data_IF_140092546709
#
_entry.id   IF_140092546709
#
_cell.length_a   1.000
_cell.length_b   1.000
_cell.length_c   1.000
_cell.angle_alpha   90.00
_cell.angle_beta   90.00
_cell.angle_gamma   90.00
#
_symmetry.space_group_name_H-M   'P 1'
#
loop_
_entity.id
_entity.type
_entity.pdbx_description
1 polymer ?
#
# COMPACT_ATOMS: atom_id res chain seq x y z
N UNK A 1 -12.00 81.45 -24.09
CA UNK A 1 -13.14 82.17 -22.94
C UNK A 1 -13.26 80.77 -21.96
N UNK A 2 -12.23 80.28 -20.97
CA UNK A 2 -12.65 81.17 -19.90
C UNK A 2 -14.19 79.99 -19.31
N UNK A 3 -13.78 79.62 -18.30
CA UNK A 3 -14.44 79.25 -16.81
C UNK A 3 -15.09 78.55 -16.37
N UNK A 4 -16.00 77.61 -15.43
CA UNK A 4 -14.79 77.22 -14.08
C UNK A 4 -15.66 76.05 -13.84
N UNK A 5 -15.31 75.31 -12.24
CA UNK A 5 -15.88 74.59 -11.16
C UNK A 5 -15.40 72.99 -12.33
N UNK A 6 -14.77 72.42 -11.57
CA UNK A 6 -13.93 71.89 -10.20
C UNK A 6 -15.29 72.34 -9.24
N UNK A 7 -15.63 70.76 -9.19
CA UNK A 7 -15.72 70.50 -7.45
C UNK A 7 -17.34 69.09 -7.55
N UNK A 8 -16.78 68.10 -7.47
CA UNK A 8 -17.17 67.09 -7.29
C UNK A 8 -15.86 65.91 -7.83
N UNK A 9 -14.71 65.79 -6.74
CA UNK A 9 -14.07 64.72 -7.13
C UNK A 9 -13.65 63.75 -5.51
N UNK A 10 -14.62 63.55 -5.39
CA UNK A 10 -14.54 62.06 -3.77
C UNK A 10 -15.86 62.02 -3.75
N UNK A 11 -15.81 60.67 -3.49
CA UNK A 11 -16.97 59.97 -3.35
C UNK A 11 -17.53 59.26 -4.58
N UNK A 12 -16.31 58.45 -5.04
CA UNK A 12 -16.67 56.93 -5.68
C UNK A 12 -15.73 56.07 -4.88
N UNK A 13 -15.37 56.10 -3.68
CA UNK A 13 -14.54 54.88 -2.75
C UNK A 13 -15.14 53.89 -2.50
N UNK A 14 -15.24 52.85 -2.62
CA UNK A 14 -15.62 51.56 -2.31
C UNK A 14 -17.10 51.04 -1.86
N UNK A 15 -17.25 50.69 -2.91
CA UNK A 15 -18.51 49.55 -3.19
C UNK A 15 -18.09 48.16 -3.38
N UNK A 16 -16.95 47.86 -3.19
CA UNK A 16 -17.11 46.62 -3.03
C UNK A 16 -17.46 45.66 -1.73
N UNK A 17 -19.15 45.87 -2.06
CA UNK A 17 -19.92 45.37 -1.27
C UNK A 17 -19.62 43.65 -1.86
N UNK A 18 -18.80 43.24 -0.83
CA UNK A 18 -18.90 41.56 -0.12
C UNK A 18 -20.46 41.30 -0.79
N UNK A 19 -21.00 40.50 -1.57
CA UNK A 19 -21.58 39.83 -1.43
C UNK A 19 -21.97 38.62 -0.83
N UNK A 20 -22.22 38.84 0.62
CA UNK A 20 -22.88 37.77 1.41
C UNK A 20 -24.27 37.03 1.19
N UNK A 21 -23.63 35.89 0.13
CA UNK A 21 -24.88 35.55 -0.27
C UNK A 21 -25.70 34.75 0.27
N UNK A 22 -27.03 35.17 0.83
CA UNK A 22 -27.84 34.98 2.05
C UNK A 22 -27.88 33.79 1.75
N UNK A 23 -27.21 32.87 3.66
CA UNK A 23 -27.51 31.20 3.28
C UNK A 23 -28.63 31.02 2.84
N UNK A 24 -28.35 29.72 2.23
CA UNK A 24 -29.24 29.06 1.54
C UNK A 24 -30.47 28.59 2.79
N UNK A 25 -31.47 27.85 2.37
CA UNK A 25 -32.54 27.40 2.81
C UNK A 25 -32.19 26.42 3.95
N UNK A 26 -31.12 25.32 2.44
CA UNK A 26 -31.03 23.94 2.42
C UNK A 26 -29.84 23.55 3.82
N UNK A 27 -28.86 24.47 4.25
CA UNK A 27 -28.02 24.86 5.59
C UNK A 27 -28.56 24.68 6.87
N UNK A 28 -29.55 25.10 7.11
CA UNK A 28 -30.23 25.53 8.30
C UNK A 28 -30.76 24.11 8.40
N UNK A 29 -31.74 24.26 7.13
CA UNK A 29 -33.24 23.07 7.54
C UNK A 29 -32.24 21.41 7.54
N UNK A 30 -31.81 21.01 6.49
CA UNK A 30 -31.06 19.69 6.34
C UNK A 30 -31.79 18.90 5.85
N UNK A 31 -32.91 19.51 5.67
CA UNK A 31 -33.78 18.21 5.00
C UNK A 31 -35.08 18.90 3.50
N UNK A 32 -33.86 18.75 2.93
CA UNK A 32 -34.32 18.99 1.57
C UNK A 32 -34.42 17.77 0.78
N UNK A 33 -35.94 17.43 0.97
CA UNK A 33 -36.44 16.02 -0.18
C UNK A 33 -36.26 16.59 -1.46
N UNK A 34 -35.58 15.84 -2.32
CA UNK A 34 -35.88 15.85 -3.48
C UNK A 34 -36.48 14.71 -3.78
N UNK A 35 -37.68 14.54 -4.48
CA UNK A 35 -38.21 13.16 -5.15
C UNK A 35 -37.61 12.89 -5.85
N UNK A 36 -37.50 11.09 -5.95
CA UNK A 36 -36.97 10.32 -6.64
C UNK A 36 -34.89 10.51 -6.86
N UNK A 37 -34.68 11.19 -5.86
CA UNK A 37 -33.53 11.16 -5.00
C UNK A 37 -33.16 10.93 -4.10
N UNK A 38 -31.94 9.83 -3.71
CA UNK A 38 -31.15 10.16 -2.47
C UNK A 38 -30.30 11.53 -2.32
N UNK A 39 -30.04 12.09 -1.22
CA UNK A 39 -29.54 13.24 -0.78
C UNK A 39 -28.68 13.46 0.00
N UNK A 40 -27.54 13.91 0.14
CA UNK A 40 -27.10 14.15 1.11
C UNK A 40 -26.37 15.31 1.78
N UNK A 41 -25.90 16.26 2.64
CA UNK A 41 -25.76 16.81 3.12
C UNK A 41 -24.53 17.06 4.32
N UNK A 42 -23.41 17.42 3.58
CA UNK A 42 -22.40 17.77 3.69
C UNK A 42 -21.48 18.65 4.35
N UNK A 43 -20.92 18.59 5.67
CA UNK A 43 -20.14 20.04 6.00
C UNK A 43 -18.75 20.14 6.47
N UNK A 44 -18.19 20.70 6.62
CA UNK A 44 -16.44 20.57 7.03
C UNK A 44 -16.06 22.07 7.92
N UNK A 45 -15.44 22.19 8.27
CA UNK A 45 -14.72 23.41 8.98
C UNK A 45 -13.71 24.14 8.37
N UNK A 46 -13.83 25.39 7.46
CA UNK A 46 -12.64 26.01 7.02
C UNK A 46 -11.32 26.68 7.76
N UNK A 47 -11.23 26.59 9.14
CA UNK A 47 -10.46 26.57 10.07
C UNK A 47 -9.45 25.91 9.69
N UNK A 48 -8.13 26.17 9.99
CA UNK A 48 -6.78 25.14 9.67
C UNK A 48 -7.21 24.01 8.64
N UNK A 49 -7.57 24.42 7.54
CA UNK A 49 -7.67 23.60 6.48
C UNK A 49 -7.41 24.07 5.12
N UNK A 50 -7.37 23.62 4.23
CA UNK A 50 -6.87 24.10 2.98
C UNK A 50 -8.27 23.80 2.23
N UNK A 51 -8.19 24.41 1.00
CA UNK A 51 -9.43 24.25 0.29
C UNK A 51 -9.72 23.20 -0.09
N UNK A 52 -8.76 22.44 -0.66
CA UNK A 52 -8.71 20.57 -0.79
C UNK A 52 -9.30 19.83 -0.03
N UNK A 53 -9.09 20.01 1.20
CA UNK A 53 -9.48 19.12 2.63
C UNK A 53 -10.58 19.99 2.80
N UNK A 54 -10.50 20.79 3.13
CA UNK A 54 -12.67 20.88 3.74
C UNK A 54 -13.22 20.40 2.67
N UNK A 55 -13.00 20.64 1.36
CA UNK A 55 -14.03 20.44 0.46
C UNK A 55 -14.31 19.26 0.31
N UNK A 56 -13.11 18.29 0.44
CA UNK A 56 -13.09 17.07 0.05
C UNK A 56 -13.87 15.86 1.43
N UNK A 57 -13.55 16.55 2.92
CA UNK A 57 -13.93 16.76 4.15
C UNK A 57 -15.80 16.71 3.66
N UNK A 58 -15.90 17.76 3.42
CA UNK A 58 -17.25 18.42 3.28
C UNK A 58 -18.53 16.89 2.61
N UNK A 59 -17.68 16.76 1.30
CA UNK A 59 -18.10 15.76 0.25
C UNK A 59 -18.10 14.12 0.72
N UNK A 60 -17.50 13.97 1.40
CA UNK A 60 -17.05 12.61 2.28
C UNK A 60 -18.31 12.25 3.24
N UNK A 61 -18.68 13.20 4.07
CA UNK A 61 -19.88 13.60 5.02
C UNK A 61 -21.28 13.28 4.22
N UNK A 62 -21.32 14.08 3.16
CA UNK A 62 -22.57 14.34 2.42
C UNK A 62 -22.57 12.77 1.79
N UNK A 63 -21.76 12.01 0.84
CA UNK A 63 -21.63 10.43 0.27
C UNK A 63 -21.53 9.69 1.59
N UNK A 64 -21.41 9.77 2.49
CA UNK A 64 -21.94 8.84 4.00
C UNK A 64 -23.17 8.83 4.30
N UNK A 65 -23.78 9.53 4.11
CA UNK A 65 -25.43 10.15 4.31
C UNK A 65 -25.84 9.31 3.44
N UNK A 66 -25.92 9.34 1.93
CA UNK A 66 -26.62 8.75 0.78
C UNK A 66 -26.01 7.73 1.28
N UNK A 67 -24.75 7.09 0.95
CA UNK A 67 -24.52 5.47 1.65
C UNK A 67 -25.53 4.90 2.90
N UNK A 68 -25.34 5.61 3.71
CA UNK A 68 -26.38 5.08 4.63
C UNK A 68 -27.89 5.28 4.29
N UNK A 69 -28.11 5.88 3.61
CA UNK A 69 -29.60 5.82 3.20
C UNK A 69 -29.85 4.95 2.16
N UNK A 70 -29.29 4.09 1.24
CA UNK A 70 -29.03 3.04 0.61
C UNK A 70 -28.98 1.83 1.50
N UNK A 71 -27.61 2.23 2.37
CA UNK A 71 -27.93 0.56 3.51
C UNK A 71 -28.59 0.49 4.35
N UNK A 72 -29.71 1.29 4.41
CA UNK A 72 -30.86 1.19 5.42
C UNK A 72 -31.97 0.33 4.75
N UNK A 73 -32.22 0.90 3.38
CA UNK A 73 -33.31 -0.09 2.46
C UNK A 73 -32.45 -1.74 2.48
N UNK A 74 -31.55 -1.94 2.17
CA UNK A 74 -30.97 -3.15 1.74
C UNK A 74 -30.55 -4.33 2.49
N UNK A 75 -30.63 -3.66 3.83
CA UNK A 75 -29.93 -4.48 5.04
C UNK A 75 -30.74 -5.43 5.27
N UNK A 76 -32.11 -5.23 5.36
CA UNK A 76 -33.46 -6.02 5.72
C UNK A 76 -33.75 -7.20 5.04
N UNK A 77 -33.39 -6.71 3.84
CA UNK A 77 -33.47 -7.93 2.49
C UNK A 77 -32.54 -8.91 2.32
N UNK A 78 -31.28 -8.44 2.44
CA UNK A 78 -30.00 -9.24 1.94
C UNK A 78 -29.80 -10.22 3.33
N UNK A 79 -30.12 -9.70 4.70
CA UNK A 79 -29.77 -10.48 5.68
C UNK A 79 -30.41 -11.43 5.68
N UNK A 80 -31.74 -11.53 5.31
CA UNK A 80 -32.90 -12.38 5.21
C UNK A 80 -32.49 -13.90 4.40
N UNK A 81 -32.12 -13.57 3.14
CA UNK A 81 -31.98 -14.13 1.80
C UNK A 81 -29.89 -14.98 2.23
N UNK A 82 -29.21 -14.48 2.70
CA UNK A 82 -27.93 -15.06 2.82
C UNK A 82 -28.13 -15.83 4.79
N UNK A 83 -29.00 -15.79 5.43
CA UNK A 83 -29.57 -16.43 6.29
C UNK A 83 -30.01 -17.84 5.87
N UNK A 84 -30.89 -17.83 5.12
CA UNK A 84 -31.22 -18.90 4.16
C UNK A 84 -30.35 -19.70 3.20
N UNK A 85 -29.13 -19.07 2.79
CA UNK A 85 -28.53 -19.91 2.25
C UNK A 85 -27.54 -20.59 2.91
N UNK A 86 -27.64 -20.78 4.39
CA UNK A 86 -26.78 -21.08 5.33
C UNK A 86 -25.38 -20.50 5.51
N UNK A 87 -25.03 -19.37 5.03
CA UNK A 87 -23.61 -18.22 5.33
C UNK A 87 -24.41 -17.46 6.42
N UNK A 88 -24.21 -17.48 7.48
CA UNK A 88 -23.98 -16.84 8.75
C UNK A 88 -23.39 -15.33 8.40
N UNK A 89 -24.19 -13.97 8.67
CA UNK A 89 -24.21 -12.81 7.72
C UNK A 89 -22.86 -12.63 8.97
N UNK A 90 -21.66 -12.86 9.10
CA UNK A 90 -20.88 -11.99 9.60
C UNK A 90 -21.07 -10.01 9.71
N UNK A 91 -20.97 -10.16 11.04
CA UNK A 91 -21.08 -8.63 11.29
C UNK A 91 -21.75 -7.65 11.21
N UNK A 92 -22.90 -6.78 11.89
CA UNK A 92 -23.39 -5.48 11.34
C UNK A 92 -22.22 -4.20 10.66
N UNK A 93 -20.93 -4.74 11.53
CA UNK A 93 -19.71 -3.72 10.90
C UNK A 93 -18.99 -4.02 10.00
N UNK A 94 -19.65 -5.36 9.38
CA UNK A 94 -18.90 -5.57 7.73
C UNK A 94 -19.97 -4.41 6.57
N UNK A 95 -21.15 -5.17 6.92
CA UNK A 95 -21.88 -4.52 6.14
C UNK A 95 -21.75 -2.84 6.27
N UNK A 96 -21.36 -1.74 7.35
CA UNK A 96 -21.39 -0.79 8.01
C UNK A 96 -19.79 -0.12 6.79
N UNK A 97 -18.84 -1.41 6.82
CA UNK A 97 -17.84 -0.80 6.33
C UNK A 97 -18.08 -1.19 4.84
N UNK A 98 -18.68 -1.96 3.87
CA UNK A 98 -19.32 -2.01 2.90
C UNK A 98 -19.86 -1.06 2.48
N UNK A 99 -21.16 -0.35 3.00
CA UNK A 99 -21.37 0.85 3.33
C UNK A 99 -21.15 2.21 2.79
N UNK A 100 -19.59 2.18 3.99
CA UNK A 100 -18.47 3.42 3.83
C UNK A 100 -17.97 3.26 2.76
N UNK A 101 -17.53 2.42 2.10
CA UNK A 101 -16.99 1.94 0.89
C UNK A 101 -18.03 2.49 -0.77
N UNK A 102 -19.16 2.34 -0.58
CA UNK A 102 -20.05 2.61 -1.65
C UNK A 102 -19.76 3.96 -1.86
N UNK A 103 -19.18 5.10 -1.19
CA UNK A 103 -18.97 6.48 -1.72
C UNK A 103 -18.32 6.62 -3.16
N UNK A 104 -18.06 5.46 -4.01
CA UNK A 104 -17.78 5.73 -5.01
C UNK A 104 -19.10 5.49 -6.11
N UNK A 105 -20.25 6.49 -5.37
CA UNK A 105 -21.59 6.08 -5.97
C UNK A 105 -20.95 7.09 -7.70
N UNK A 106 -21.41 5.54 -8.58
CA UNK A 106 -21.49 6.39 -9.84
C UNK A 106 -22.93 7.04 -10.12
N UNK A 107 -22.54 8.53 -10.42
CA UNK A 107 -23.82 9.08 -10.83
C UNK A 107 -24.22 10.57 -9.74
N UNK A 108 -23.59 10.37 -8.79
CA UNK A 108 -23.51 11.64 -7.66
C UNK A 108 -23.38 13.11 -8.12
N UNK A 109 -24.19 13.74 -7.93
CA UNK A 109 -24.17 15.58 -8.39
C UNK A 109 -24.00 16.41 -7.81
N UNK A 110 -23.37 17.30 -7.76
CA UNK A 110 -23.39 18.28 -6.62
C UNK A 110 -24.62 19.17 -7.27
N UNK A 111 -25.54 19.56 -6.36
CA UNK A 111 -26.65 20.17 -6.35
C UNK A 111 -26.48 21.84 -5.88
N UNK A 112 -25.91 21.55 -4.97
CA UNK A 112 -25.57 22.95 -3.99
C UNK A 112 -24.42 23.06 -3.56
N UNK A 113 -23.65 24.22 -3.15
CA UNK A 113 -22.61 24.51 -1.90
C UNK A 113 -22.77 26.03 -1.64
N UNK A 114 -22.35 25.85 -0.08
CA UNK A 114 -22.20 27.38 0.59
C UNK A 114 -21.10 27.68 1.41
N UNK A 115 -20.70 28.48 1.31
CA UNK A 115 -19.14 28.32 2.11
C UNK A 115 -19.63 29.81 3.19
N UNK A 116 -19.70 29.58 4.63
CA UNK A 116 -19.88 30.59 5.64
C UNK A 116 -18.48 31.07 6.20
N UNK A 117 -18.08 31.94 6.99
CA UNK A 117 -16.81 32.21 7.45
C UNK A 117 -15.89 31.04 8.12
N UNK A 118 -16.77 30.04 8.83
CA UNK A 118 -15.63 29.39 9.35
C UNK A 118 -16.38 27.61 9.11
N UNK A 119 -17.20 27.26 7.96
CA UNK A 119 -17.52 26.15 7.50
C UNK A 119 -17.97 25.90 6.02
N UNK A 120 -17.61 24.70 5.68
CA UNK A 120 -18.12 24.50 3.82
C UNK A 120 -19.27 23.64 4.26
N UNK A 121 -20.27 23.66 3.11
CA UNK A 121 -21.65 22.80 2.84
C UNK A 121 -21.60 22.80 1.85
N UNK A 122 -22.24 21.63 1.43
CA UNK A 122 -22.19 20.76 0.09
C UNK A 122 -23.29 20.08 0.29
N UNK A 123 -24.57 20.14 -1.10
CA UNK A 123 -25.59 19.32 -1.40
C UNK A 123 -25.16 18.49 -2.23
N UNK A 124 -25.22 17.09 -2.33
CA UNK A 124 -25.06 16.26 -3.15
C UNK A 124 -26.67 15.44 -3.42
N UNK A 125 -26.81 14.83 -4.52
CA UNK A 125 -28.03 14.04 -4.97
C UNK A 125 -27.61 13.06 -5.42
N UNK A 126 -28.30 11.87 -5.65
CA UNK A 126 -28.18 10.59 -6.77
C UNK A 126 -29.47 10.13 -6.90
N UNK A 127 -29.50 10.11 -8.47
CA UNK A 127 -30.96 9.61 -8.88
C UNK A 127 -31.60 8.23 -8.71
N UNK A 128 -32.39 7.75 -7.35
CA UNK A 128 -33.11 6.76 -7.30
C UNK A 128 -32.91 5.28 -8.63
N UNK A 129 -33.35 6.05 -9.62
CA UNK A 129 -33.41 5.48 -11.07
C UNK A 129 -32.08 5.09 -11.67
N UNK A 130 -31.17 6.18 -12.15
CA UNK A 130 -30.04 6.02 -12.30
C UNK A 130 -28.76 4.92 -11.55
N UNK A 131 -29.54 5.47 -9.85
CA UNK A 131 -28.73 4.16 -9.12
C UNK A 131 -29.53 2.98 -9.23
N UNK A 132 -30.80 2.48 -9.58
CA UNK A 132 -31.39 1.46 -9.60
C UNK A 132 -30.99 0.38 -11.40
N UNK A 133 -30.54 0.98 -12.10
CA UNK A 133 -30.09 0.82 -13.31
C UNK A 133 -28.45 0.61 -13.20
N UNK A 134 -27.52 1.24 -12.16
CA UNK A 134 -26.14 0.65 -11.78
C UNK A 134 -26.45 -0.67 -11.51
N UNK A 135 -26.82 -0.74 -10.46
CA UNK A 135 -27.47 -2.15 -9.73
C UNK A 135 -27.35 -3.11 -10.69
N UNK A 136 -28.69 -2.94 -11.43
CA UNK A 136 -28.73 -4.33 -12.37
C UNK A 136 -27.70 -4.25 -13.25
N UNK A 137 -27.14 -3.05 -14.17
CA UNK A 137 -26.24 -3.98 -14.53
C UNK A 137 -25.02 -4.59 -14.25
N UNK A 138 -24.24 -4.15 -13.35
CA UNK A 138 -23.54 -4.52 -12.12
C UNK A 138 -24.41 -5.97 -11.61
N UNK A 139 -25.07 -6.44 -11.43
CA UNK A 139 -25.45 -7.99 -11.37
C UNK A 139 -25.71 -8.93 -12.42
N UNK A 140 -25.65 -8.05 -13.78
CA UNK A 140 -25.47 -8.97 -15.19
C UNK A 140 -24.19 -9.04 -15.10
N UNK A 141 -23.22 -7.79 -14.74
CA UNK A 141 -22.14 -8.44 -15.28
C UNK A 141 -21.44 -9.47 -14.23
N UNK A 142 -21.76 -9.39 -12.84
CA UNK A 142 -21.48 -10.46 -11.65
C UNK A 142 -21.74 -11.71 -12.54
N UNK A 143 -23.48 -12.15 -12.80
CA UNK A 143 -23.29 -13.28 -13.53
C UNK A 143 -22.74 -13.73 -14.56
N UNK A 144 -21.91 -13.15 -15.73
CA UNK A 144 -20.84 -12.69 -16.77
C UNK A 144 -19.71 -13.32 -16.37
N UNK A 145 -19.06 -12.98 -15.12
CA UNK A 145 -18.01 -12.88 -14.57
C UNK A 145 -17.92 -14.30 -13.60
N UNK A 146 -19.17 -14.93 -13.24
CA UNK A 146 -19.24 -16.25 -12.75
C UNK A 146 -19.20 -17.51 -14.05
N UNK A 147 -20.47 -17.03 -14.83
CA UNK A 147 -19.72 -17.89 -16.27
C UNK A 147 -18.29 -18.05 -16.47
N UNK A 148 -17.63 -16.79 -16.84
CA UNK A 148 -16.41 -16.75 -17.67
C UNK A 148 -15.32 -17.46 -16.22
N UNK A 149 -15.80 -17.03 -15.20
CA UNK A 149 -14.86 -18.22 -13.79
C UNK A 149 -15.07 -19.44 -14.24
N UNK A 150 -16.41 -20.13 -14.46
CA UNK A 150 -16.37 -21.26 -14.62
C UNK A 150 -16.17 -22.08 -15.61
N UNK A 151 -15.87 -21.05 -16.84
CA UNK A 151 -15.46 -21.79 -17.96
C UNK A 151 -14.03 -21.73 -17.98
N UNK A 152 -12.84 -20.83 -16.86
CA UNK A 152 -11.51 -20.71 -16.26
C UNK A 152 -11.07 -21.15 -15.41
N UNK A 153 -11.86 -22.65 -14.94
CA UNK A 153 -11.57 -23.15 -13.48
C UNK A 153 -10.36 -24.37 -13.90
N UNK A 154 -9.83 -24.74 -15.22
CA UNK A 154 -8.51 -25.29 -15.42
C UNK A 154 -7.59 -24.25 -15.25
N UNK A 155 -7.53 -22.98 -15.43
CA UNK A 155 -6.65 -21.65 -15.43
C UNK A 155 -7.11 -21.16 -14.15
N UNK A 156 -6.11 -21.28 -13.30
CA UNK A 156 -6.53 -20.99 -12.12
C UNK A 156 -6.25 -19.23 -11.81
N UNK A 157 -4.83 -18.34 -12.77
CA UNK A 157 -5.09 -17.27 -12.89
C UNK A 157 -5.78 -16.32 -13.76
N UNK A 158 -6.45 -16.85 -14.19
CA UNK A 158 -7.83 -16.59 -15.09
C UNK A 158 -8.95 -16.66 -14.39
N UNK A 159 -9.11 -17.60 -13.95
CA UNK A 159 -10.68 -17.99 -12.58
C UNK A 159 -10.45 -16.79 -11.94
N UNK A 160 -9.03 -16.53 -11.23
CA UNK A 160 -9.25 -15.09 -10.24
C UNK A 160 -9.39 -13.74 -10.73
N UNK A 161 -8.94 -14.02 -11.67
CA UNK A 161 -9.29 -12.66 -12.62
C UNK A 161 -10.91 -12.72 -13.30
N UNK A 162 -11.86 -13.40 -13.23
CA UNK A 162 -13.00 -13.34 -13.31
C UNK A 162 -14.45 -12.97 -11.80
N UNK A 163 -13.16 -14.06 -11.00
CA UNK A 163 -13.68 -13.91 -9.26
C UNK A 163 -13.66 -12.79 -8.92
N UNK A 164 -12.41 -12.37 -8.51
CA UNK A 164 -12.40 -10.64 -8.47
C UNK A 164 -13.31 -9.44 -8.82
N UNK A 165 -12.81 -8.99 -10.43
CA UNK A 165 -14.35 -8.76 -11.15
C UNK A 165 -15.82 -8.57 -11.06
N UNK A 166 -16.05 -10.13 -10.54
CA UNK A 166 -17.34 -10.58 -10.29
C UNK A 166 -17.58 -10.15 -8.41
N UNK A 167 -16.88 -10.30 -7.43
CA UNK A 167 -16.69 -9.78 -6.65
C UNK A 167 -16.77 -8.46 -6.22
N UNK A 168 -16.19 -7.59 -7.06
CA UNK A 168 -16.56 -6.01 -7.15
C UNK A 168 -17.96 -5.77 -7.72
N UNK A 169 -18.43 -6.52 -8.95
CA UNK A 169 -19.41 -6.36 -9.32
C UNK A 169 -20.65 -6.42 -8.37
N UNK A 170 -20.41 -7.55 -7.27
CA UNK A 170 -21.49 -7.86 -6.14
C UNK A 170 -21.29 -6.43 -5.26
N UNK A 171 -20.42 -5.89 -5.43
CA UNK A 171 -20.20 -4.73 -4.24
C UNK A 171 -20.57 -3.73 -4.86
N UNK A 172 -20.85 -3.24 -6.09
CA UNK A 172 -20.88 -1.91 -7.11
C UNK A 172 -22.94 -2.39 -7.08
N UNK A 173 -23.67 -3.64 -7.04
CA UNK A 173 -24.95 -4.09 -7.12
C UNK A 173 -25.37 -3.40 -5.39
N UNK A 174 -24.27 -2.80 -5.05
CA UNK A 174 -24.93 -2.06 -3.05
C UNK A 174 -25.60 -2.79 -2.57
N UNK A 175 -25.42 -4.23 -2.14
CA UNK A 175 -26.14 -5.22 -1.19
C UNK A 175 -27.39 -5.61 -1.94
N UNK A 176 -28.11 -5.70 -3.30
CA UNK A 176 -28.47 -6.54 -4.05
C UNK A 176 -27.86 -7.66 -3.94
N UNK A 177 -29.01 -8.71 -3.43
CA UNK A 177 -28.39 -10.41 -2.89
C UNK A 177 -28.56 -11.13 -4.98
N UNK A 178 -27.06 -11.53 -5.39
CA UNK A 178 -27.65 -11.86 -7.22
C UNK A 178 -27.40 -13.28 -6.63
N UNK A 179 -28.47 -14.25 -7.20
CA UNK A 179 -28.74 -15.54 -7.35
C UNK A 179 -28.84 -15.86 -8.33
N UNK A 180 -27.73 -17.24 -9.33
CA UNK A 180 -27.92 -18.03 -10.73
C UNK A 180 -28.30 -19.34 -10.67
N UNK A 181 -29.10 -19.79 -11.33
CA UNK A 181 -29.49 -20.81 -11.41
C UNK A 181 -28.38 -21.81 -11.91
N UNK A 182 -28.30 -22.61 -11.07
CA UNK A 182 -27.31 -23.85 -11.57
C UNK A 182 -27.89 -25.54 -11.68
N UNK A 183 -27.38 -26.35 -12.75
CA UNK A 183 -27.72 -27.71 -12.25
C UNK A 183 -27.53 -28.45 -10.48
N UNK A 184 -26.80 -27.93 -9.60
CA UNK A 184 -26.85 -27.83 -8.57
C UNK A 184 -27.46 -27.43 -7.69
N UNK A 185 -28.53 -26.53 -7.99
CA UNK A 185 -29.13 -25.54 -7.00
C UNK A 185 -28.88 -23.98 -7.48
N UNK A 186 -29.59 -23.31 -6.71
CA UNK A 186 -29.56 -21.64 -6.62
C UNK A 186 -28.14 -21.33 -5.97
N UNK A 187 -27.29 -20.42 -6.83
CA UNK A 187 -25.90 -20.13 -5.90
C UNK A 187 -26.19 -18.47 -5.95
N UNK A 188 -25.87 -18.20 -4.63
CA UNK A 188 -25.56 -16.85 -4.38
C UNK A 188 -24.21 -16.46 -4.59
N UNK A 189 -24.55 -15.85 -5.28
CA UNK A 189 -22.66 -15.14 -5.89
C UNK A 189 -22.07 -13.91 -5.19
N UNK A 190 -22.66 -13.52 -3.93
CA UNK A 190 -22.37 -12.32 -3.12
C UNK A 190 -21.30 -13.65 -2.28
N UNK A 191 -22.00 -14.68 -2.08
CA UNK A 191 -21.03 -15.04 -1.01
C UNK A 191 -19.96 -16.31 -1.61
N UNK A 192 -20.32 -16.77 -2.76
CA UNK A 192 -19.57 -17.66 -3.59
C UNK A 192 -17.97 -16.67 -4.52
N UNK A 193 -18.13 -15.65 -5.27
CA UNK A 193 -16.85 -15.43 -5.17
C UNK A 193 -15.23 -15.17 -4.43
N UNK A 194 -16.41 -14.52 -2.80
CA UNK A 194 -15.19 -14.16 -1.89
C UNK A 194 -14.67 -15.44 -1.37
N UNK A 195 -15.34 -16.52 -1.46
CA UNK A 195 -15.07 -18.15 -1.03
C UNK A 195 -14.31 -18.91 -2.11
N UNK A 196 -14.91 -18.81 -3.55
CA UNK A 196 -13.86 -19.41 -4.49
C UNK A 196 -12.37 -18.69 -4.43
N UNK A 197 -12.56 -17.63 -4.57
CA UNK A 197 -11.16 -16.76 -4.38
C UNK A 197 -10.49 -17.10 -3.06
N UNK A 198 -11.04 -17.20 -1.85
CA UNK A 198 -10.11 -17.78 -0.87
C UNK A 198 -9.71 -19.43 -0.82
N UNK A 199 -10.70 -20.56 -1.65
CA UNK A 199 -10.69 -22.08 -1.41
C UNK A 199 -9.38 -21.39 -2.90
N UNK A 200 -9.04 -21.01 -3.82
CA UNK A 200 -8.19 -21.08 -4.94
C UNK A 200 -6.63 -20.46 -4.20
N UNK A 201 -6.55 -19.43 -3.38
CA UNK A 201 -5.71 -18.80 -2.51
C UNK A 201 -4.53 -19.83 -1.60
N UNK A 202 -5.91 -20.64 -1.15
CA UNK A 202 -5.81 -21.57 0.17
C UNK A 202 -5.11 -22.94 -0.33
N UNK A 203 -5.09 -23.13 -1.97
CA UNK A 203 -4.43 -24.09 -2.84
C UNK A 203 -2.88 -23.44 -3.15
N UNK A 204 -2.64 -22.39 -3.36
CA UNK A 204 -1.53 -21.97 -3.79
C UNK A 204 -0.57 -21.97 -2.53
N UNK A 205 0.70 -22.96 -2.84
CA UNK A 205 1.75 -23.20 -2.65
C UNK A 205 2.77 -21.81 -2.89
N UNK A 206 3.55 -20.91 -2.07
CA UNK A 206 4.56 -20.23 -2.65
C UNK A 206 5.84 -20.45 -1.96
N UNK A 207 6.94 -19.82 -2.30
CA UNK A 207 8.35 -20.18 -2.24
C UNK A 207 9.00 -19.27 -2.19
N UNK A 208 10.13 -18.52 -1.62
CA UNK A 208 10.99 -17.38 -1.81
C UNK A 208 12.48 -18.31 -1.60
N UNK A 209 12.80 -17.39 -2.43
CA UNK A 209 14.43 -17.63 -2.99
C UNK A 209 15.54 -16.20 -2.19
N UNK A 210 16.88 -16.52 -1.99
CA UNK A 210 17.34 -15.32 -1.39
C UNK A 210 16.91 -14.44 -0.18
N UNK A 211 16.11 -15.28 0.59
CA UNK A 211 15.11 -14.64 2.19
C UNK A 211 16.00 -13.93 2.78
N UNK A 212 17.11 -14.06 2.30
CA UNK A 212 18.52 -13.76 3.70
C UNK A 212 19.39 -13.06 2.96
N UNK A 213 19.49 -11.29 2.89
CA UNK A 213 20.89 -10.75 2.22
C UNK A 213 21.54 -10.09 3.15
N UNK A 214 22.87 -9.50 2.60
CA UNK A 214 23.56 -8.97 3.03
C UNK A 214 23.70 -7.13 2.38
N UNK A 215 23.05 -5.81 2.62
CA UNK A 215 23.29 -5.12 1.84
C UNK A 215 24.16 -3.61 2.52
N UNK A 216 24.76 -2.57 1.50
CA UNK A 216 24.92 -1.47 2.04
C UNK A 216 24.08 -0.19 1.56
N UNK A 217 23.60 0.41 2.59
CA UNK A 217 23.28 1.69 2.38
C UNK A 217 23.57 2.22 1.00
N UNK A 218 22.38 3.04 0.09
CA UNK A 218 23.05 3.54 -1.29
C UNK A 218 23.35 2.42 -2.44
N UNK A 219 23.49 1.02 -2.11
CA UNK A 219 23.82 0.24 -2.89
C UNK A 219 22.65 -0.74 -3.34
N UNK A 220 23.09 -1.31 -4.92
CA UNK A 220 22.14 -2.50 -4.82
C UNK A 220 21.96 -3.62 -3.84
N UNK A 221 21.16 -4.99 -4.05
CA UNK A 221 21.35 -5.74 -3.04
C UNK A 221 22.14 -6.65 -4.39
N UNK A 222 23.26 -7.82 -3.82
CA UNK A 222 23.99 -8.40 -4.39
C UNK A 222 22.62 -9.59 -5.52
N UNK A 223 21.98 -9.70 -5.01
CA UNK A 223 20.89 -11.00 -5.58
C UNK A 223 19.84 -10.48 -5.78
N UNK A 224 18.84 -11.21 -6.77
CA UNK A 224 17.49 -10.23 -6.83
C UNK A 224 16.42 -11.33 -5.93
N UNK A 225 15.41 -11.09 -5.16
CA UNK A 225 14.38 -11.50 -4.04
C UNK A 225 13.08 -12.70 -4.95
N UNK A 226 13.32 -13.28 -5.30
CA UNK A 226 12.92 -13.96 -6.45
C UNK A 226 11.57 -15.11 -5.86
N UNK A 227 10.39 -14.54 -5.87
CA UNK A 227 8.75 -15.64 -5.86
C UNK A 227 8.26 -16.59 -6.72
N UNK A 228 7.82 -17.18 -5.88
CA UNK A 228 7.41 -18.20 -6.75
C UNK A 228 6.22 -18.86 -6.28
N UNK A 229 5.13 -18.78 -7.07
CA UNK A 229 4.02 -19.39 -6.82
C UNK A 229 3.37 -21.11 -7.61
N UNK A 230 2.90 -21.95 -7.08
CA UNK A 230 2.20 -23.11 -7.75
C UNK A 230 1.01 -23.52 -7.35
N UNK A 231 -0.83 -23.76 -8.27
CA UNK A 231 -1.10 -24.33 -7.37
C UNK A 231 -1.44 -25.84 -7.27
N UNK A 232 -1.28 -25.92 -6.35
CA UNK A 232 -1.54 -27.52 -5.57
C UNK A 232 -3.16 -28.18 -5.47
N UNK A 233 -3.54 -29.02 -6.96
CA UNK A 233 -4.82 -29.64 -6.78
C UNK A 233 -4.44 -31.15 -6.88
N UNK A 234 -5.10 -31.56 -8.14
CA UNK A 234 -5.03 -33.18 -8.16
C UNK A 234 -3.12 -33.52 -8.76
N UNK A 235 -2.71 -31.82 -9.44
CA UNK A 235 -1.83 -32.19 -9.91
C UNK A 235 -0.82 -30.87 -9.75
N UNK A 236 0.26 -30.15 -9.55
CA UNK A 236 0.98 -29.48 -9.34
C UNK A 236 0.89 -28.44 -10.35
N UNK A 237 -0.03 -27.59 -10.89
CA UNK A 237 0.29 -26.45 -11.93
C UNK A 237 1.03 -25.39 -11.57
N UNK A 238 1.67 -24.95 -12.93
CA UNK A 238 2.41 -23.42 -12.57
C UNK A 238 1.37 -22.30 -12.54
N UNK A 239 1.81 -21.18 -12.28
CA UNK A 239 0.38 -19.83 -12.09
C UNK A 239 1.16 -19.27 -12.83
N UNK A 240 1.01 -18.83 -14.21
CA UNK A 240 1.97 -18.01 -15.23
C UNK A 240 1.06 -16.29 -15.07
N UNK A 241 1.81 -15.64 -15.19
CA UNK A 241 0.95 -14.44 -15.20
C UNK A 241 0.17 -13.77 -13.91
N UNK A 242 0.20 -14.75 -13.15
CA UNK A 242 0.14 -14.23 -11.65
C UNK A 242 0.62 -12.96 -11.02
N UNK A 243 -0.05 -11.72 -10.84
CA UNK A 243 0.74 -11.04 -10.13
C UNK A 243 0.73 -10.78 -8.76
N UNK A 244 2.10 -10.32 -8.57
CA UNK A 244 2.54 -10.65 -7.25
C UNK A 244 3.21 -9.14 -7.02
N UNK A 245 3.15 -8.31 -5.93
CA UNK A 245 3.41 -7.06 -5.64
C UNK A 245 4.41 -7.39 -4.07
N UNK A 246 5.58 -6.39 -4.62
CA UNK A 246 6.73 -6.36 -3.51
C UNK A 246 6.72 -5.27 -2.65
N UNK A 247 6.63 -5.11 -1.56
CA UNK A 247 6.83 -3.44 -0.56
C UNK A 247 7.32 -3.55 0.75
N UNK A 248 8.06 -2.76 0.95
CA UNK A 248 8.78 -2.49 1.70
C UNK A 248 7.81 -2.31 3.10
N UNK A 249 8.01 -3.30 4.36
CA UNK A 249 7.62 -3.28 5.62
C UNK A 249 8.18 -2.68 6.68
N UNK A 250 9.72 -2.64 6.46
CA UNK A 250 10.74 -1.85 7.49
C UNK A 250 11.85 -1.55 6.60
N UNK A 251 11.96 -0.56 6.62
CA UNK A 251 13.12 0.28 5.38
C UNK A 251 12.42 1.04 4.50
N UNK A 252 13.30 1.36 3.44
CA UNK A 252 12.89 2.01 2.67
C UNK A 252 14.46 1.79 1.40
N UNK A 253 13.74 1.45 0.15
CA UNK A 253 14.15 0.73 -1.37
C UNK A 253 13.61 1.27 -2.42
N UNK A 254 15.06 1.22 -3.54
CA UNK A 254 14.02 1.21 -4.27
C UNK A 254 14.19 0.35 -5.39
N UNK A 255 13.02 -0.44 -5.75
CA UNK A 255 13.01 -1.59 -7.35
C UNK A 255 11.50 -1.43 -7.58
N UNK A 256 11.53 -2.24 -8.56
CA UNK A 256 10.01 -2.93 -8.89
C UNK A 256 9.16 -3.42 -8.03
N UNK A 257 7.87 -2.51 -8.26
CA UNK A 257 6.83 -3.08 -7.19
C UNK A 257 5.84 -4.28 -7.75
N UNK A 258 5.46 -4.17 -8.68
CA UNK A 258 4.45 -4.94 -9.55
C UNK A 258 5.14 -5.91 -10.79
N UNK A 259 5.20 -7.48 -10.34
CA UNK A 259 6.10 -8.44 -11.62
C UNK A 259 4.78 -9.21 -11.39
N UNK A 260 4.80 -10.18 -12.78
CA UNK A 260 4.06 -11.10 -13.17
C UNK A 260 4.73 -12.28 -13.08
N UNK A 261 4.49 -13.68 -12.14
CA UNK A 261 4.54 -14.72 -12.66
C UNK A 261 4.98 -15.44 -14.45
N UNK A 262 6.39 -15.83 -14.13
CA UNK A 262 6.79 -16.45 -15.82
C UNK A 262 5.92 -17.74 -15.73
N UNK A 263 6.42 -18.66 -17.32
CA UNK A 263 6.26 -20.57 -17.61
C UNK A 263 6.54 -21.26 -16.21
N UNK A 264 7.53 -20.86 -15.23
CA UNK A 264 7.88 -21.59 -14.14
C UNK A 264 6.70 -21.42 -12.65
N UNK A 265 6.07 -20.14 -12.72
CA UNK A 265 5.56 -19.73 -12.33
C UNK A 265 6.12 -18.92 -10.92
N UNK A 266 7.45 -18.17 -11.72
CA UNK A 266 8.50 -17.27 -10.87
C UNK A 266 8.22 -16.02 -11.33
N UNK A 267 8.63 -15.05 -10.56
CA UNK A 267 8.98 -13.73 -10.37
C UNK A 267 10.01 -13.17 -9.95
N UNK A 268 10.35 -11.88 -10.08
CA UNK A 268 11.74 -11.50 -8.89
C UNK A 268 11.63 -10.29 -9.27
N UNK A 269 12.60 -9.32 -8.15
CA UNK A 269 12.25 -8.17 -8.26
C UNK A 269 13.84 -7.72 -7.25
N UNK A 270 14.97 -6.95 -7.97
CA UNK A 270 16.30 -6.19 -7.62
C UNK A 270 16.18 -5.25 -7.23
N UNK A 271 16.56 -4.98 -5.89
CA UNK A 271 16.82 -3.63 -5.02
C UNK A 271 17.82 -3.03 -5.51
N UNK A 272 17.40 -2.11 -6.07
CA UNK A 272 18.62 -1.53 -7.35
C UNK A 272 19.09 -0.12 -6.37
N UNK A 273 18.61 0.08 -4.75
CA UNK A 273 19.22 0.85 -4.24
C UNK A 273 18.55 0.77 -2.47
N UNK A 274 19.63 0.36 -1.76
CA UNK A 274 19.12 0.72 -0.18
C UNK A 274 18.91 2.11 0.45
N UNK A 275 17.57 2.66 0.46
CA UNK A 275 17.69 4.23 0.47
C UNK A 275 17.84 4.31 2.11
N UNK A 276 17.06 3.83 3.25
CA UNK A 276 17.25 3.78 4.81
C UNK A 276 18.59 3.19 5.38
N UNK A 277 18.87 3.69 6.27
CA UNK A 277 20.21 2.83 7.13
C UNK A 277 19.63 2.43 8.40
N UNK A 278 18.24 1.55 8.44
CA UNK A 278 17.97 0.98 9.14
C UNK A 278 18.56 -0.29 9.39
N UNK A 279 19.02 -1.22 10.21
CA UNK A 279 19.93 -2.28 9.77
C UNK A 279 19.34 -3.73 9.50
N UNK A 280 18.28 -3.49 9.46
CA UNK A 280 17.22 -4.45 9.62
C UNK A 280 16.37 -4.21 8.26
N UNK A 281 16.22 -4.09 7.22
CA UNK A 281 15.01 -4.14 6.14
C UNK A 281 14.35 -5.14 5.71
N UNK A 282 12.85 -5.16 5.24
CA UNK A 282 12.53 -6.14 5.38
C UNK A 282 11.18 -6.03 3.69
N UNK A 283 11.04 -6.52 3.08
CA UNK A 283 10.37 -6.47 1.62
C UNK A 283 9.46 -7.57 1.75
N UNK A 284 8.28 -7.75 1.38
CA UNK A 284 7.26 -8.77 1.34
C UNK A 284 6.73 -9.06 0.01
N UNK A 285 6.72 -9.76 -0.42
CA UNK A 285 6.06 -10.45 -2.00
C UNK A 285 4.71 -11.11 -1.62
N UNK A 286 3.80 -10.25 -2.10
CA UNK A 286 2.18 -10.62 -1.92
C UNK A 286 1.59 -10.99 -2.92
N UNK A 287 0.69 -11.91 -3.66
CA UNK A 287 -0.22 -12.00 -4.43
C UNK A 287 -1.25 -10.68 -4.62
N UNK A 288 -1.11 -9.91 -5.78
CA UNK A 288 -1.69 -9.02 -5.99
C UNK A 288 -3.18 -9.27 -6.64
N UNK A 289 -3.74 -9.58 -5.97
CA UNK A 289 -5.17 -9.92 -6.15
C UNK A 289 -6.05 -8.47 -7.07
N UNK A 290 -5.57 -7.37 -6.70
CA UNK A 290 -6.41 -6.02 -6.64
C UNK A 290 -5.99 -5.34 -8.48
N UNK A 291 -4.88 -6.09 -8.96
CA UNK A 291 -3.98 -6.21 -10.05
C UNK A 291 -5.29 -6.57 -10.66
N UNK A 292 -6.63 -7.36 -10.51
CA UNK A 292 -7.51 -8.47 -11.25
C UNK A 292 -8.92 -7.22 -11.23
N UNK A 293 -9.07 -6.25 -10.63
CA UNK A 293 -10.13 -5.21 -10.58
C UNK A 293 -10.31 -5.31 -11.75
N UNK A 294 -12.24 -4.19 -12.17
CA UNK A 294 -12.41 -3.71 -13.87
C UNK A 294 -11.94 -2.39 -13.59
N UNK A 295 -11.40 -2.16 -12.50
CA UNK A 295 -10.65 -0.75 -12.76
C UNK A 295 -10.03 -0.78 -11.56
N UNK A 296 -8.62 0.49 -11.64
CA UNK A 296 -7.71 0.93 -10.63
C UNK A 296 -8.34 1.90 -9.51
N UNK A 297 -9.99 1.70 -9.54
CA UNK A 297 -10.51 2.57 -8.31
C UNK A 297 -10.13 2.21 -7.33
N UNK A 298 -10.52 2.81 -6.25
CA UNK A 298 -10.09 2.39 -4.60
C UNK A 298 -11.42 2.24 -3.72
N UNK A 299 -11.44 1.39 -4.14
CA UNK A 299 -12.38 -0.23 -2.57
C UNK A 299 -11.59 -0.22 -1.47
N UNK A 300 -12.04 0.49 -0.77
CA UNK A 300 -11.45 0.18 0.67
C UNK A 300 -11.72 -0.65 1.05
N UNK A 301 -13.05 -1.49 1.29
CA UNK A 301 -13.44 -2.75 1.61
C UNK A 301 -12.90 -4.08 0.67
N UNK A 302 -12.98 -4.16 -0.46
CA UNK A 302 -12.41 -4.72 -1.31
C UNK A 302 -11.07 -4.88 -0.92
N UNK A 303 -10.47 -3.80 -1.44
CA UNK A 303 -9.08 -3.77 -1.51
C UNK A 303 -8.50 -4.70 -0.43
N UNK A 304 -8.94 -4.37 1.12
CA UNK A 304 -8.65 -5.47 2.00
C UNK A 304 -8.87 -6.26 2.43
N UNK A 305 -10.33 -6.46 1.74
CA UNK A 305 -10.48 -8.16 1.46
C UNK A 305 -9.59 -9.16 0.77
N UNK A 306 -9.32 -8.14 -0.57
CA UNK A 306 -8.37 -9.08 -1.27
C UNK A 306 -7.08 -9.10 -0.37
N UNK A 307 -6.26 -7.86 -0.03
CA UNK A 307 -5.29 -8.44 0.65
C UNK A 307 -4.85 -9.15 2.20
N UNK A 308 -6.23 -9.37 2.52
CA UNK A 308 -6.30 -10.31 3.57
C UNK A 308 -6.56 -11.79 3.06
N UNK A 309 -6.91 -12.24 2.41
CA UNK A 309 -6.72 -13.29 1.79
C UNK A 309 -5.52 -13.49 1.24
N UNK A 310 -4.92 -12.95 0.55
CA UNK A 310 -3.69 -12.70 -0.25
C UNK A 310 -2.52 -12.66 0.89
N UNK A 311 -2.68 -12.17 1.61
CA UNK A 311 -1.71 -12.10 2.69
C UNK A 311 -1.61 -13.36 3.44
N UNK A 312 -2.05 -14.86 3.60
CA UNK A 312 -1.56 -15.70 3.98
C UNK A 312 -0.67 -16.18 3.22
N UNK A 313 -0.70 -16.22 1.93
CA UNK A 313 0.46 -16.88 0.55
C UNK A 313 1.93 -15.78 0.75
N UNK A 314 1.45 -14.87 1.31
CA UNK A 314 3.11 -13.66 1.50
C UNK A 314 4.48 -14.46 1.38
N UNK A 315 4.97 -13.68 1.16
CA UNK A 315 6.93 -13.96 1.59
C UNK A 315 7.62 -12.70 1.90
N UNK A 316 8.55 -13.07 3.19
CA UNK A 316 9.04 -11.91 3.40
C UNK A 316 10.88 -12.09 3.47
N UNK A 317 11.58 -11.04 3.14
CA UNK A 317 12.64 -11.37 2.47
C UNK A 317 13.50 -10.38 3.65
N UNK A 318 14.50 -10.79 4.74
CA UNK A 318 14.95 -10.15 5.73
C UNK A 318 16.70 -9.70 5.14
N UNK A 319 16.97 -8.27 5.43
CA UNK A 319 18.36 -7.81 4.70
C UNK A 319 18.96 -7.20 6.07
N UNK A 320 20.13 -7.63 6.10
CA UNK A 320 21.14 -7.01 7.19
C UNK A 320 21.64 -5.89 6.18
N UNK A 321 21.56 -4.64 7.11
CA UNK A 321 21.86 -3.00 6.48
C UNK A 321 23.16 -2.59 7.43
N UNK A 322 24.42 -2.32 6.46
CA UNK A 322 25.86 -1.70 7.08
C UNK A 322 25.68 0.15 6.02
N UNK A 323 25.21 0.87 7.53
CA UNK A 323 25.82 2.24 6.92
C UNK A 323 27.09 2.36 6.87
N UNK A 324 27.93 1.74 7.36
CA UNK A 324 29.47 1.53 7.01
C UNK A 324 30.55 1.29 5.95
N UNK A 325 31.21 1.72 5.31
CA UNK A 325 31.92 1.10 4.10
C UNK A 325 33.16 0.53 5.48
N UNK A 326 33.44 -0.21 6.23
CA UNK A 326 34.08 -0.70 6.68
C UNK A 326 34.37 -2.11 6.76
N UNK A 327 33.66 -3.44 5.67
CA UNK A 327 34.40 -4.62 5.63
C UNK A 327 36.08 -4.89 5.86
N UNK A 328 36.17 -3.53 5.62
CA UNK A 328 38.03 -3.78 6.24
C UNK A 328 38.18 -3.37 7.62
N UNK A 329 38.82 -3.99 8.16
CA UNK A 329 39.45 -3.17 9.40
C UNK A 329 41.13 -3.43 9.65
N UNK A 330 41.78 -2.55 10.15
CA UNK A 330 43.06 -2.64 10.47
C UNK A 330 43.27 -3.01 12.56
N UNK A 331 44.24 -3.94 12.80
CA UNK A 331 44.34 -3.94 14.03
C UNK A 331 45.61 -3.86 14.22
N UNK A 332 46.07 -3.35 15.40
CA UNK A 332 47.24 -3.09 15.77
C UNK A 332 47.37 -3.24 16.71
N UNK A 333 48.27 -3.65 17.55
CA UNK A 333 48.36 -4.25 19.10
C UNK A 333 49.37 -3.86 19.30
N UNK A 334 49.59 -2.52 21.00
CA UNK A 334 50.53 -1.91 21.46
C UNK A 334 50.85 -2.72 22.93
N UNK A 335 52.18 -3.07 22.60
CA UNK A 335 52.75 -3.79 23.79
C UNK A 335 52.56 -2.07 25.02
N UNK A 336 52.30 -2.28 25.99
CA UNK A 336 52.57 -1.66 27.52
C UNK A 336 52.93 -2.69 28.36
N UNK A 337 53.83 -2.08 28.91
CA UNK A 337 54.20 -2.99 30.19
C UNK A 337 54.17 -4.17 30.17
N UNK A 338 55.45 -5.82 30.07
CA UNK A 338 55.31 -6.64 30.96
C UNK A 338 55.13 -7.95 30.01
N UNK A 339 55.10 -7.81 28.37
CA UNK A 339 55.27 -8.42 27.54
C UNK A 339 57.12 -8.80 27.15
N UNK A 340 57.52 -10.50 26.99
CA UNK A 340 58.18 -10.67 26.75
C UNK A 340 58.76 -9.95 25.30
N UNK A 341 60.43 -9.77 25.25
CA UNK A 341 61.07 -9.05 23.97
C UNK A 341 60.63 -9.39 23.30
N UNK A 342 60.12 -9.43 22.05
CA UNK A 342 60.01 -9.91 20.54
C UNK A 342 58.30 -11.00 20.79
N UNK A 343 57.84 -11.27 21.33
CA UNK A 343 57.09 -11.79 21.33
C UNK A 343 55.26 -10.71 20.93
N UNK A 344 55.27 -9.40 20.97
CA UNK A 344 54.28 -8.67 20.62
C UNK A 344 53.85 -9.08 19.03
N UNK A 345 54.94 -9.17 17.73
CA UNK A 345 54.43 -9.93 16.40
C UNK A 345 53.32 -10.95 16.46
N UNK A 346 53.77 -12.21 17.72
CA UNK A 346 53.48 -12.96 17.26
C UNK A 346 52.03 -13.07 18.27
N UNK A 347 51.64 -12.03 18.99
CA UNK A 347 50.96 -12.24 19.85
C UNK A 347 49.49 -11.21 18.68
N UNK A 348 50.34 -10.30 18.10
CA UNK A 348 49.16 -9.40 17.11
C UNK A 348 48.95 -10.33 15.89
N UNK A 349 49.77 -11.40 15.35
CA UNK A 349 49.25 -12.10 14.56
C UNK A 349 48.36 -13.42 14.86
N UNK A 350 48.22 -13.72 16.22
CA UNK A 350 47.64 -14.80 16.44
C UNK A 350 45.92 -13.79 16.88
N UNK A 351 46.04 -12.83 17.24
CA UNK A 351 45.03 -11.93 17.65
C UNK A 351 44.24 -12.03 15.82
N UNK A 352 44.89 -11.35 15.31
CA UNK A 352 44.36 -11.02 13.79
C UNK A 352 43.62 -12.31 13.19
N UNK A 353 44.46 -13.70 13.41
CA UNK A 353 44.24 -14.77 12.90
C UNK A 353 42.95 -15.03 13.50
N UNK A 354 42.56 -15.15 14.69
CA UNK A 354 41.30 -15.33 15.54
C UNK A 354 40.21 -14.36 15.31
N UNK A 355 40.70 -13.53 15.15
CA UNK A 355 39.49 -12.27 15.08
C UNK A 355 39.00 -12.31 13.52
N UNK A 356 39.64 -12.79 12.28
CA UNK A 356 39.74 -13.47 11.39
C UNK A 356 38.49 -14.36 11.19
N UNK A 357 38.89 -15.31 12.11
CA UNK A 357 37.96 -16.53 12.14
C UNK A 357 36.63 -16.23 13.11
N UNK A 358 36.63 -15.48 14.00
CA UNK A 358 35.63 -15.26 14.54
C UNK A 358 34.81 -14.09 14.23
N UNK A 359 35.05 -13.22 13.40
CA UNK A 359 34.02 -12.15 12.68
C UNK A 359 33.65 -12.47 11.43
N UNK A 360 33.37 -11.53 10.29
CA UNK A 360 33.36 -11.36 9.28
C UNK A 360 33.61 -10.23 8.80
N UNK A 361 34.70 -9.61 9.58
CA UNK A 361 35.83 -8.71 9.08
C UNK A 361 37.00 -8.73 7.86
N UNK A 362 37.07 -8.23 6.91
CA UNK A 362 38.27 -8.33 6.07
C UNK A 362 38.92 -7.73 7.32
N UNK A 363 39.74 -8.66 8.00
CA UNK A 363 40.75 -7.39 8.62
C UNK A 363 42.80 -7.61 7.57
N UNK A 364 42.83 -6.42 7.83
CA UNK A 364 44.34 -5.88 6.92
C UNK A 364 45.12 -6.95 7.42
N UNK A 365 46.12 -7.70 7.14
CA UNK A 365 47.84 -8.29 7.78
C UNK A 365 48.58 -7.61 8.27
N UNK A 366 49.09 -7.32 9.20
CA UNK A 366 50.03 -6.71 10.12
C UNK A 366 50.90 -6.22 8.85
N UNK A 367 51.89 -7.15 7.87
CA UNK A 367 52.58 -7.12 6.92
C UNK A 367 52.33 -5.88 5.83
N UNK A 368 51.42 -6.22 5.38
CA UNK A 368 50.37 -4.81 4.54
C UNK A 368 50.14 -3.72 5.33
N UNK A 369 49.79 -3.90 6.32
CA UNK A 369 49.59 -2.37 7.39
C UNK A 369 51.13 -1.75 7.55
N UNK A 370 51.79 -2.64 7.85
CA UNK A 370 53.36 -1.85 8.30
C UNK A 370 53.65 -1.56 6.99
N UNK A 371 54.07 -1.74 5.69
CA UNK A 371 54.54 -1.52 4.19
C UNK A 371 53.67 -0.13 3.94
N UNK A 372 52.24 -0.07 3.90
CA UNK A 372 51.21 1.01 3.59
C UNK A 372 51.64 2.31 4.57
N UNK A 373 52.01 1.81 5.77
CA UNK A 373 52.38 2.90 6.81
C UNK A 373 53.99 3.53 6.44
N UNK A 374 54.72 2.45 6.11
CA UNK A 374 56.07 2.82 5.77
C UNK A 374 55.78 3.71 3.97
N UNK A 375 55.26 3.03 3.29
CA UNK A 375 55.14 4.01 1.87
C UNK A 375 54.71 5.36 2.56
N UNK A 376 53.99 5.77 3.44
CA UNK A 376 53.61 7.23 3.67
C UNK A 376 54.30 7.82 4.39
N UNK A 377 55.56 7.19 5.01
CA UNK A 377 56.12 7.91 5.83
C UNK A 377 55.62 8.40 7.04
N UNK A 378 54.93 7.03 7.78
CA UNK A 378 54.04 7.39 8.81
C UNK A 378 54.49 6.49 9.77
N UNK A 379 55.15 6.96 10.71
CA UNK A 379 55.48 6.16 12.04
C UNK A 379 54.45 5.93 13.00
N UNK A 380 53.88 4.63 12.84
CA UNK A 380 52.74 4.42 14.15
C UNK A 380 53.90 3.65 15.27
N UNK A 381 54.48 3.40 15.41
CA UNK A 381 55.26 2.61 16.80
C UNK A 381 54.80 3.05 17.98
N UNK A 382 54.44 4.84 18.16
CA UNK A 382 53.70 5.43 19.52
C UNK A 382 52.52 6.09 19.48
N UNK A 383 51.63 5.47 18.34
CA UNK A 383 50.01 5.49 17.96
C UNK A 383 49.19 5.33 19.22
N UNK A 384 49.45 5.86 20.29
CA UNK A 384 47.96 5.44 21.47
C UNK A 384 47.23 6.48 21.20
N UNK A 385 46.75 8.06 20.71
CA UNK A 385 45.83 8.78 20.44
C UNK A 385 44.80 8.31 19.87
N UNK A 386 43.58 8.88 20.23
CA UNK A 386 42.34 8.53 19.21
C UNK A 386 42.53 9.93 17.88
N UNK A 387 43.47 10.76 17.92
CA UNK A 387 43.35 11.00 16.94
C UNK A 387 44.83 10.77 16.04
N UNK A 388 45.63 9.88 16.48
CA UNK A 388 46.56 9.21 15.44
C UNK A 388 46.18 7.86 15.07
N UNK A 389 44.86 7.38 15.82
CA UNK A 389 44.29 5.85 14.84
C UNK A 389 43.64 6.46 13.70
N UNK A 390 43.19 7.86 13.89
CA UNK A 390 41.82 7.96 12.93
C UNK A 390 42.86 8.61 11.67
N UNK A 391 44.20 9.35 12.31
CA UNK A 391 45.13 9.45 11.10
C UNK A 391 45.60 7.87 10.26
N UNK A 392 45.99 6.68 11.10
CA UNK A 392 46.06 5.74 10.21
C UNK A 392 44.87 5.14 9.95
N UNK A 393 43.22 5.24 10.07
CA UNK A 393 42.40 4.34 9.61
C UNK A 393 42.56 5.01 8.17
N UNK A 394 41.88 6.33 8.10
CA UNK A 394 42.54 7.32 6.83
C UNK A 394 43.91 6.68 5.78
N UNK A 395 45.37 6.59 6.18
CA UNK A 395 45.91 6.35 5.20
C UNK A 395 45.84 4.20 5.29
N UNK A 396 44.92 4.05 5.15
CA UNK A 396 44.48 2.66 5.49
C UNK A 396 43.58 2.10 4.61
N UNK A 397 42.74 3.17 4.33
CA UNK A 397 41.21 3.62 3.86
C UNK A 397 40.19 1.95 4.34
N UNK A 398 39.89 2.53 6.16
CA UNK A 398 39.72 1.49 6.70
C UNK A 398 38.66 2.38 7.69
#
# INVERSE_FOLDING_TARGET
MLNFCLSIFLLFSNQILAQSSREPSWVSQRQKQIRGYYVGFGSASTIGLSETEYKQKANESAFLEISNQISVNIYGVSKSILYEDGKTFNNRAEFESQSSSIAELEGLELEDNYKSTNRYYVLWKLSKKKHEKNIAKYAELAEEYYKNANISILNPVEELGYLVKGYESTLRAHGKVITVKTPEGNKVLNTYFPSRIEQIISKVNTTAINTAQSGKTGSALPAPLIFRAAYSDLISQTLIGLPVRFFAIEGEMQFQELKMTDSNGECFTTVTEIVSDLPLQKITAQIDLSSFKINSGRNVFLDKKLDEISSLRSKTYAMNVTALAAERIAVKILAQEGLPFGEDNFINEKFIAELKKLTNYTVIERALMEDVLKENEFNAEECSTEECQVMIGKILAV
#
